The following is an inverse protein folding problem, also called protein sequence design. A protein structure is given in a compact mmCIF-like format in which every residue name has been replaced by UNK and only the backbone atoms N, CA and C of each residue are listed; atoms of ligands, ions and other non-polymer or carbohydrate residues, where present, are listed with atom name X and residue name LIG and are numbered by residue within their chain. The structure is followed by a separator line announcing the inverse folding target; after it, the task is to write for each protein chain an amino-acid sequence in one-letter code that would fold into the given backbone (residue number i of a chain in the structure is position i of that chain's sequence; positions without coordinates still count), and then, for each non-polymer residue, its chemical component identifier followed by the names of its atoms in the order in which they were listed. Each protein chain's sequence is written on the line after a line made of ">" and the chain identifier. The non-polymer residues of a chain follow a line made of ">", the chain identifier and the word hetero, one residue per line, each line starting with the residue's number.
data_IF_110927066992
#
_entry.id   IF_110927066992
#
_cell.length_a   1.000
_cell.length_b   1.000
_cell.length_c   1.000
_cell.angle_alpha   90.00
_cell.angle_beta   90.00
_cell.angle_gamma   90.00
#
_symmetry.space_group_name_H-M   'P 1'
#
loop_
_entity.id
_entity.type
_entity.pdbx_description
1 polymer ?
#
# COMPACT_ATOMS: atom_id res chain seq x y z
N UNK A 1 42.61 -1.32 -24.42
CA UNK A 1 43.89 -2.29 -24.22
C UNK A 1 44.62 -1.64 -22.69
N UNK A 2 44.26 -2.26 -21.64
CA UNK A 2 45.21 -1.76 -20.58
C UNK A 2 46.67 -2.26 -20.93
N UNK A 3 47.62 -1.15 -20.31
CA UNK A 3 49.17 -1.03 -20.71
C UNK A 3 50.08 -2.18 -20.24
N UNK A 4 50.69 -3.18 -20.68
CA UNK A 4 51.26 -4.21 -20.65
C UNK A 4 52.13 -4.47 -18.97
N UNK A 5 52.32 -2.92 -18.61
CA UNK A 5 53.14 -2.47 -17.40
C UNK A 5 52.14 -2.37 -16.35
N UNK A 6 51.19 -2.14 -16.76
CA UNK A 6 49.90 -1.61 -15.54
C UNK A 6 49.40 -2.97 -15.01
N UNK A 7 49.28 -4.38 -16.20
CA UNK A 7 48.87 -5.80 -15.77
C UNK A 7 50.06 -6.20 -14.74
N UNK A 8 51.12 -5.74 -14.95
CA UNK A 8 52.09 -6.49 -14.31
C UNK A 8 52.42 -6.00 -13.21
N UNK A 9 52.49 -4.52 -12.70
CA UNK A 9 52.11 -3.47 -11.82
C UNK A 9 51.35 -4.10 -10.51
N UNK A 10 50.11 -4.09 -11.36
CA UNK A 10 48.66 -5.05 -10.18
C UNK A 10 48.99 -6.17 -10.04
N UNK A 11 49.94 -6.98 -10.65
CA UNK A 11 50.09 -8.63 -10.24
C UNK A 11 50.94 -8.45 -9.26
N UNK A 12 52.42 -7.58 -9.34
CA UNK A 12 53.25 -7.52 -8.27
C UNK A 12 52.67 -7.13 -7.18
N UNK A 13 51.77 -5.79 -7.21
CA UNK A 13 51.62 -5.39 -6.08
C UNK A 13 50.28 -6.75 -5.34
N UNK A 14 49.32 -7.16 -5.96
CA UNK A 14 48.22 -8.43 -5.41
C UNK A 14 49.13 -9.24 -4.75
N UNK A 15 50.47 -9.69 -4.87
CA UNK A 15 51.42 -10.91 -4.83
C UNK A 15 51.76 -10.35 -2.95
N UNK A 16 52.32 -9.00 -2.84
CA UNK A 16 52.84 -8.39 -1.77
C UNK A 16 51.46 -8.26 -0.58
N UNK A 17 50.34 -7.69 -1.17
CA UNK A 17 49.10 -7.12 -0.59
C UNK A 17 48.76 -9.03 0.43
N UNK A 18 48.79 -10.01 -0.79
CA UNK A 18 48.54 -11.69 -0.14
C UNK A 18 49.46 -11.92 0.87
N UNK A 19 50.46 -11.68 0.61
CA UNK A 19 52.15 -11.60 1.58
C UNK A 19 51.95 -10.96 2.83
N UNK A 20 51.58 -9.55 2.62
CA UNK A 20 51.30 -8.74 3.71
C UNK A 20 49.83 -8.82 4.63
N UNK A 21 48.78 -9.63 4.08
CA UNK A 21 47.55 -10.00 5.11
C UNK A 21 47.55 -10.68 6.10
N UNK A 22 48.85 -11.31 6.59
CA UNK A 22 49.18 -12.22 7.75
C UNK A 22 49.68 -11.26 8.70
N UNK A 23 50.30 -10.18 8.51
CA UNK A 23 51.00 -9.59 9.73
C UNK A 23 51.83 -7.90 9.80
N UNK A 24 51.23 -7.58 8.73
CA UNK A 24 52.19 -6.23 8.03
C UNK A 24 51.06 -4.68 8.15
N UNK A 25 51.39 -3.67 8.50
CA UNK A 25 50.68 -2.29 8.52
C UNK A 25 50.64 -1.86 7.05
N UNK A 26 49.94 -0.74 6.93
CA UNK A 26 49.29 -0.09 5.43
C UNK A 26 51.19 0.69 5.92
N UNK A 27 51.37 1.15 6.98
CA UNK A 27 52.27 2.17 6.96
C UNK A 27 54.07 1.29 6.53
N UNK A 28 54.08 0.03 6.74
CA UNK A 28 55.13 -0.91 6.18
C UNK A 28 54.98 -0.96 4.76
N UNK A 29 54.03 -1.08 3.93
CA UNK A 29 53.38 -1.89 2.79
C UNK A 29 53.56 -0.09 1.46
N UNK A 30 54.02 1.32 2.52
CA UNK A 30 53.83 2.14 1.88
C UNK A 30 55.49 2.49 2.27
N UNK A 31 56.44 2.27 3.21
CA UNK A 31 57.84 2.33 3.01
C UNK A 31 58.30 1.30 2.09
N UNK A 32 57.71 -0.04 1.66
CA UNK A 32 58.50 -0.89 0.68
C UNK A 32 58.30 -0.78 -0.32
N UNK A 33 57.06 0.18 -0.46
CA UNK A 33 56.70 -0.06 -2.27
C UNK A 33 56.97 2.04 -2.44
N UNK A 34 57.73 2.90 -1.69
CA UNK A 34 57.39 4.24 -1.60
C UNK A 34 56.09 4.71 -2.38
N UNK A 35 55.04 4.01 -2.52
CA UNK A 35 53.40 4.16 -2.21
C UNK A 35 52.85 5.70 -1.60
N UNK A 36 52.73 6.86 -1.27
CA UNK A 36 51.71 7.45 -0.33
C UNK A 36 50.76 6.51 -0.22
N UNK A 37 50.83 6.51 1.70
CA UNK A 37 49.40 5.43 2.43
C UNK A 37 48.10 6.04 2.15
N UNK A 38 48.08 7.26 1.97
CA UNK A 38 46.62 7.95 1.04
C UNK A 38 46.13 7.15 0.23
N UNK A 39 47.16 6.80 -0.98
CA UNK A 39 46.94 6.53 -2.08
C UNK A 39 46.51 4.76 -2.19
N UNK A 40 47.26 4.12 -1.03
CA UNK A 40 46.65 2.69 -0.83
C UNK A 40 45.66 2.20 -0.07
N UNK A 41 45.40 3.56 0.60
CA UNK A 41 43.87 3.54 1.10
C UNK A 41 42.76 3.79 0.01
N UNK A 42 43.11 4.75 -0.86
CA UNK A 42 41.93 4.77 -1.62
C UNK A 42 41.88 3.83 -3.03
N UNK A 43 43.14 3.19 -3.27
CA UNK A 43 42.61 2.09 -3.71
C UNK A 43 42.40 0.62 -3.34
N UNK A 44 42.75 0.63 -2.21
CA UNK A 44 41.98 -0.71 -1.40
C UNK A 44 40.01 -0.72 -1.26
N UNK A 45 39.92 0.70 -0.78
CA UNK A 45 38.82 1.12 -0.72
C UNK A 45 37.95 1.11 -1.90
N UNK A 46 38.49 1.64 -2.90
CA UNK A 46 38.15 1.33 -4.02
C UNK A 46 38.10 -0.01 -4.70
N UNK A 47 38.46 -0.99 -4.22
CA UNK A 47 38.40 -2.40 -4.74
C UNK A 47 37.56 -3.17 -3.88
N UNK A 48 37.93 -2.67 -2.74
CA UNK A 48 36.99 -3.86 -1.42
C UNK A 48 35.35 -3.03 -1.96
N UNK A 49 35.34 -1.98 -2.67
CA UNK A 49 34.08 -1.50 -2.82
C UNK A 49 33.33 -1.97 -4.29
N UNK A 50 34.03 -2.57 -5.09
CA UNK A 50 34.45 -2.79 -6.53
C UNK A 50 34.00 -4.76 -5.89
N UNK A 51 34.66 -5.60 -5.35
CA UNK A 51 34.72 -6.47 -4.65
C UNK A 51 33.27 -6.83 -4.16
N UNK A 52 33.02 -5.98 -2.81
CA UNK A 52 31.74 -6.32 -2.30
C UNK A 52 30.36 -5.66 -3.44
N UNK A 53 30.32 -4.74 -3.96
CA UNK A 53 29.38 -4.58 -5.34
C UNK A 53 29.35 -6.01 -6.31
N UNK A 54 30.03 -6.52 -6.58
CA UNK A 54 30.47 -7.55 -7.36
C UNK A 54 29.73 -8.85 -6.91
N UNK A 55 30.25 -9.15 -5.62
CA UNK A 55 29.63 -10.10 -4.61
C UNK A 55 28.13 -10.08 -4.11
N UNK A 56 27.70 -8.83 -4.36
CA UNK A 56 26.13 -7.91 -3.75
C UNK A 56 25.76 -8.88 -4.76
N UNK A 57 26.16 -8.33 -5.89
CA UNK A 57 25.41 -8.68 -7.20
C UNK A 57 25.14 -9.69 -7.19
N UNK A 58 25.84 -10.80 -7.42
CA UNK A 58 26.14 -12.57 -7.18
C UNK A 58 25.05 -12.84 -6.06
N UNK A 59 25.42 -12.13 -4.65
CA UNK A 59 24.69 -12.96 -3.61
C UNK A 59 23.50 -12.61 -3.44
N UNK A 60 22.96 -11.71 -3.93
CA UNK A 60 21.62 -10.92 -3.76
C UNK A 60 20.34 -11.39 -3.92
N UNK A 61 20.68 -11.67 -5.54
CA UNK A 61 19.54 -12.63 -6.45
C UNK A 61 19.25 -13.74 -5.61
N UNK A 62 19.75 -14.47 -4.66
CA UNK A 62 20.28 -15.72 -3.95
C UNK A 62 19.47 -15.45 -2.55
N UNK A 63 19.50 -14.37 -1.90
CA UNK A 63 19.54 -14.14 -0.82
C UNK A 63 17.87 -13.21 -0.66
N UNK A 64 17.71 -13.06 -2.56
CA UNK A 64 16.38 -11.92 -2.16
C UNK A 64 14.86 -12.82 -1.32
N UNK A 65 15.21 -14.05 -2.03
CA UNK A 65 13.80 -14.22 -1.26
C UNK A 65 13.82 -14.66 0.19
N UNK A 66 14.78 -14.60 0.61
CA UNK A 66 14.63 -14.56 2.28
C UNK A 66 14.98 -13.18 2.92
N UNK A 67 15.50 -12.38 2.20
CA UNK A 67 15.74 -10.74 2.63
C UNK A 67 13.93 -9.94 2.47
N UNK A 68 13.49 -9.89 1.03
CA UNK A 68 12.10 -9.95 0.97
C UNK A 68 11.19 -10.57 1.75
N UNK A 69 10.96 -10.58 3.22
CA UNK A 69 9.45 -11.03 3.62
C UNK A 69 8.64 -11.77 2.64
N UNK A 70 7.64 -12.38 3.00
CA UNK A 70 7.21 -12.62 1.89
C UNK A 70 5.95 -11.92 1.28
N UNK A 71 6.64 -12.35 -0.10
CA UNK A 71 5.73 -11.25 -1.17
C UNK A 71 4.63 -10.79 -0.60
N UNK A 72 4.16 -9.10 -0.03
CA UNK A 72 2.99 -8.96 0.06
C UNK A 72 2.25 -9.39 -0.65
N UNK A 73 1.53 -10.46 -0.64
CA UNK A 73 0.10 -10.93 -1.23
C UNK A 73 -0.40 -9.68 -1.81
N UNK A 74 -0.94 -9.38 -3.10
CA UNK A 74 -1.31 -8.31 -3.75
C UNK A 74 -2.47 -8.16 -3.65
N UNK A 75 -2.79 -8.79 -2.22
CA UNK A 75 -4.66 -8.25 -2.11
C UNK A 75 -4.39 -7.21 -0.98
N UNK A 76 -4.53 -5.76 -1.23
CA UNK A 76 -4.58 -5.28 0.12
C UNK A 76 -5.15 -5.85 1.47
N UNK A 77 -5.10 -5.80 2.23
CA UNK A 77 -5.74 -5.72 3.49
C UNK A 77 -6.94 -6.07 3.16
N UNK A 78 -8.21 -6.28 3.27
CA UNK A 78 -9.43 -5.93 3.28
C UNK A 78 -9.92 -4.66 4.17
N UNK A 79 -9.47 -4.43 3.04
CA UNK A 79 -10.13 -2.49 3.88
C UNK A 79 -11.54 -2.84 4.43
N UNK A 80 -11.80 -2.49 5.45
CA UNK A 80 -12.81 -2.12 6.87
C UNK A 80 -13.20 -0.52 6.36
N UNK A 81 -14.21 -0.51 5.27
CA UNK A 81 -14.59 0.83 4.84
C UNK A 81 -14.90 0.98 3.23
N UNK A 82 -15.76 1.07 2.50
CA UNK A 82 -16.03 1.01 1.42
C UNK A 82 -15.50 2.16 0.55
N UNK A 83 -14.97 1.84 -0.59
CA UNK A 83 -14.42 2.43 -1.49
C UNK A 83 -15.08 4.28 -1.90
N UNK A 84 -16.09 4.10 -1.64
CA UNK A 84 -17.11 5.03 -2.12
C UNK A 84 -16.58 6.76 -1.91
N UNK A 85 -15.73 6.82 -0.73
CA UNK A 85 -15.47 8.10 -0.24
C UNK A 85 -14.31 9.06 -0.84
N UNK A 86 -13.56 8.41 -1.74
CA UNK A 86 -12.92 8.80 -2.78
C UNK A 86 -13.08 9.21 -3.73
N UNK A 87 -14.59 9.03 -4.07
CA UNK A 87 -14.72 9.43 -6.04
C UNK A 87 -15.37 10.50 -6.07
N UNK A 88 -14.87 11.45 -7.00
CA UNK A 88 -14.88 12.80 -7.23
C UNK A 88 -16.30 13.37 -7.01
N UNK A 89 -17.34 12.11 -7.27
CA UNK A 89 -18.70 12.57 -7.37
C UNK A 89 -19.11 12.46 -6.18
N UNK A 90 -19.23 11.81 -5.03
CA UNK A 90 -19.40 11.55 -3.81
C UNK A 90 -18.47 12.57 -2.52
N UNK A 91 -17.63 13.30 -3.18
CA UNK A 91 -17.06 14.21 -2.38
C UNK A 91 -17.92 15.31 -2.02
N UNK A 92 -18.78 16.05 -2.91
CA UNK A 92 -19.98 16.61 -2.48
C UNK A 92 -20.92 16.58 -2.17
N UNK A 93 -21.61 14.93 -2.00
CA UNK A 93 -22.63 14.65 -1.35
C UNK A 93 -22.34 14.92 0.27
N UNK A 94 -24.12 15.62 1.09
CA UNK A 94 -23.89 15.80 2.38
C UNK A 94 -23.67 15.12 3.21
N UNK A 95 -23.45 14.80 4.62
CA UNK A 95 -22.96 13.98 5.36
C UNK A 95 -24.34 13.41 5.83
N UNK A 96 -25.70 13.54 5.47
CA UNK A 96 -26.53 12.85 5.92
C UNK A 96 -26.18 11.60 4.92
N UNK A 97 -26.94 11.98 3.46
CA UNK A 97 -26.62 11.07 2.64
C UNK A 97 -25.25 10.28 2.56
N UNK A 98 -23.99 10.62 2.89
CA UNK A 98 -23.58 9.38 3.06
C UNK A 98 -23.31 8.91 4.27
N UNK A 99 -23.99 8.85 5.29
CA UNK A 99 -24.50 8.13 6.26
C UNK A 99 -25.14 7.19 6.15
N UNK A 100 -26.92 7.44 5.09
CA UNK A 100 -27.07 6.77 4.31
C UNK A 100 -26.59 5.89 3.66
N UNK A 101 -25.91 5.89 2.80
CA UNK A 101 -24.65 4.95 2.44
C UNK A 101 -24.30 3.79 2.80
N UNK A 102 -23.60 4.20 3.90
CA UNK A 102 -22.53 3.50 5.06
C UNK A 102 -24.11 2.75 5.57
N UNK A 103 -24.91 3.10 6.22
CA UNK A 103 -25.59 2.22 7.03
C UNK A 103 -26.38 0.88 5.96
N UNK A 104 -26.79 1.45 4.55
CA UNK A 104 -27.04 0.90 3.58
C UNK A 104 -26.50 -0.11 3.09
N UNK A 105 -25.22 0.06 3.24
CA UNK A 105 -23.83 -1.25 2.94
C UNK A 105 -24.25 -2.49 3.98
N UNK A 106 -24.85 -2.62 5.07
CA UNK A 106 -24.38 -3.04 6.03
C UNK A 106 -25.55 -4.57 5.86
N UNK A 107 -26.73 -4.21 4.92
CA UNK A 107 -27.44 -4.95 4.93
C UNK A 107 -27.07 -6.01 3.43
N UNK A 108 -28.08 -7.54 3.70
CA UNK A 108 -28.25 -8.30 2.28
C UNK A 108 -29.19 -7.69 1.55
N UNK A 109 -29.03 -8.16 0.06
CA UNK A 109 -29.84 -7.90 -1.12
C UNK A 109 -31.16 -7.99 -1.16
N UNK A 110 -31.65 -8.83 -0.03
CA UNK A 110 -33.11 -8.71 0.59
C UNK A 110 -34.12 -7.56 0.84
N UNK A 111 -32.72 -7.41 2.23
CA UNK A 111 -33.48 -6.32 2.89
C UNK A 111 -33.39 -4.93 2.48
N UNK A 112 -32.27 -4.87 1.87
CA UNK A 112 -32.11 -3.79 0.80
C UNK A 112 -33.22 -3.57 -0.49
N UNK A 113 -34.01 -4.66 -0.70
CA UNK A 113 -35.23 -4.24 -1.47
C UNK A 113 -36.54 -3.92 -0.87
N UNK A 114 -36.39 -4.32 0.54
CA UNK A 114 -37.44 -3.78 1.24
C UNK A 114 -36.93 -2.31 1.87
N UNK A 115 -36.06 -2.10 2.30
CA UNK A 115 -35.55 -0.35 2.81
C UNK A 115 -36.26 0.67 1.50
N UNK A 116 -35.58 0.03 0.33
CA UNK A 116 -36.03 0.89 -0.91
C UNK A 116 -37.64 1.03 -1.01
N UNK A 117 -38.63 -0.18 -0.87
CA UNK A 117 -40.09 -0.47 -1.17
C UNK A 117 -40.39 0.40 0.36
N UNK A 118 -39.56 -0.03 1.41
CA UNK A 118 -40.43 1.46 2.76
C UNK A 118 -40.18 2.75 2.24
N UNK A 119 -39.16 3.38 1.81
CA UNK A 119 -38.85 4.63 1.26
C UNK A 119 -39.42 4.70 0.72
N UNK A 120 -39.96 4.60 -1.01
CA UNK A 120 -40.35 4.71 -1.71
C UNK A 120 -42.33 4.64 -1.13
N UNK A 121 -42.63 4.08 -0.41
CA UNK A 121 -43.95 3.76 0.34
C UNK A 121 -44.25 4.82 1.05
N UNK A 122 -42.62 6.38 1.70
CA UNK A 122 -43.33 7.22 2.81
C UNK A 122 -43.30 8.30 1.81
N UNK A 123 -43.44 8.44 0.51
CA UNK A 123 -43.23 9.73 -0.54
C UNK A 123 -44.71 9.65 -1.37
N UNK A 124 -45.24 10.95 -1.49
CA UNK A 124 -46.26 10.88 -1.96
C UNK A 124 -46.36 10.75 -3.75
N UNK A 125 -45.04 10.70 -4.05
CA UNK A 125 -44.93 10.43 -5.58
C UNK A 125 -43.36 9.65 -5.44
N UNK A 126 -43.81 8.62 -6.44
CA UNK A 126 -42.35 8.01 -7.35
C UNK A 126 -41.14 9.31 -7.52
N UNK A 127 -40.31 8.68 -6.92
CA UNK A 127 -38.85 9.53 -7.03
C UNK A 127 -38.24 8.84 -7.83
N UNK A 128 -37.00 10.02 -8.89
CA UNK A 128 -36.10 9.23 -9.86
C UNK A 128 -35.16 8.73 -8.94
N UNK A 129 -34.47 8.32 -9.46
CA UNK A 129 -33.04 7.70 -9.22
C UNK A 129 -32.28 8.36 -9.67
N UNK A 130 -31.40 8.76 -8.27
CA UNK A 130 -29.99 9.48 -8.97
C UNK A 130 -29.31 9.12 -9.61
N UNK A 131 -28.43 9.53 -10.67
CA UNK A 131 -27.47 9.11 -11.87
C UNK A 131 -26.23 9.26 -11.18
N UNK A 132 -25.57 8.89 -10.38
CA UNK A 132 -24.32 8.65 -9.71
C UNK A 132 -23.88 7.45 -10.54
N UNK A 133 -22.90 7.50 -11.18
CA UNK A 133 -22.00 6.45 -11.65
C UNK A 133 -21.26 5.75 -10.88
N UNK A 134 -21.02 6.48 -9.96
CA UNK A 134 -20.49 5.65 -8.86
C UNK A 134 -21.29 4.55 -7.71
N UNK A 135 -22.68 4.63 -7.82
CA UNK A 135 -23.34 4.44 -7.26
C UNK A 135 -23.92 2.81 -7.90
N UNK A 136 -24.40 1.90 -7.28
CA UNK A 136 -24.88 0.72 -7.43
C UNK A 136 -26.38 1.35 -8.24
N UNK A 137 -27.10 0.27 -9.07
CA UNK A 137 -28.51 0.73 -9.13
C UNK A 137 -29.82 0.94 -7.71
N UNK A 138 -29.46 0.28 -6.63
CA UNK A 138 -29.95 0.13 -5.64
C UNK A 138 -30.06 1.72 -4.84
N UNK A 139 -28.65 1.64 -5.11
CA UNK A 139 -28.00 3.00 -4.16
C UNK A 139 -28.38 4.42 -4.53
N UNK A 140 -28.57 4.67 -6.18
CA UNK A 140 -29.21 5.41 -7.00
C UNK A 140 -30.76 5.07 -6.51
N UNK A 141 -31.09 4.81 -6.63
CA UNK A 141 -32.74 4.35 -6.05
C UNK A 141 -33.32 4.80 -4.72
N UNK A 142 -32.18 4.21 -4.05
CA UNK A 142 -32.65 4.65 -2.23
C UNK A 142 -32.56 6.15 -2.36
N UNK A 143 -31.23 6.38 -2.86
CA UNK A 143 -30.68 8.27 -2.83
C UNK A 143 -31.74 9.27 -3.61
N UNK A 144 -31.98 8.79 -4.62
CA UNK A 144 -33.27 9.70 -4.70
C UNK A 144 -34.94 9.36 -4.84
N UNK A 145 -34.87 8.56 -3.93
CA UNK A 145 -35.87 8.52 -2.52
C UNK A 145 -35.60 9.48 -1.41
N UNK A 146 -34.65 9.37 -1.00
CA UNK A 146 -33.79 10.23 0.43
C UNK A 146 -34.12 11.92 -0.02
N UNK A 147 -33.23 11.81 -1.58
CA UNK A 147 -32.93 13.17 -1.68
C UNK A 147 -34.69 14.09 -2.10
N UNK A 148 -35.83 13.11 -2.27
CA UNK A 148 -36.92 13.84 -2.40
C UNK A 148 -37.82 14.10 -1.42
N UNK A 149 -37.64 13.17 -0.21
CA UNK A 149 -37.70 13.81 1.22
C UNK A 149 -37.63 15.15 1.74
N UNK A 150 -38.63 15.25 2.50
CA UNK A 150 -38.24 16.58 3.44
C UNK A 150 -37.18 16.05 4.26
N UNK A 151 -36.30 18.04 4.89
CA UNK A 151 -35.69 17.41 6.20
C UNK A 151 -35.99 16.54 7.50
N UNK A 152 -37.15 16.63 8.08
CA UNK A 152 -37.71 16.34 8.51
C UNK A 152 -37.94 14.67 9.03
N UNK A 153 -38.65 14.10 7.69
CA UNK A 153 -38.56 12.67 7.30
C UNK A 153 -37.11 12.34 6.61
N UNK A 154 -36.04 13.07 6.27
CA UNK A 154 -34.93 12.91 5.75
C UNK A 154 -34.38 12.38 7.37
N UNK A 155 -34.64 12.82 8.39
CA UNK A 155 -34.11 12.79 9.67
C UNK A 155 -34.55 11.74 10.62
N UNK A 156 -35.63 11.48 9.91
CA UNK A 156 -37.04 10.29 11.35
C UNK A 156 -35.82 8.97 10.75
N UNK A 157 -36.14 9.09 9.23
CA UNK A 157 -35.50 7.67 8.54
C UNK A 157 -34.23 6.97 8.36
N UNK A 158 -33.33 8.36 8.77
CA UNK A 158 -31.81 7.94 9.02
C UNK A 158 -32.13 7.26 10.54
N UNK A 159 -32.64 7.74 11.71
CA UNK A 159 -32.35 7.48 12.29
C UNK A 159 -32.55 5.89 12.74
N UNK A 160 -33.93 5.55 12.36
CA UNK A 160 -34.83 3.90 12.10
C UNK A 160 -33.85 3.46 11.21
N UNK A 161 -33.18 4.12 9.86
CA UNK A 161 -32.31 3.12 9.55
C UNK A 161 -31.00 2.60 10.47
N UNK A 162 -30.37 3.90 11.28
CA UNK A 162 -29.01 3.56 11.59
C UNK A 162 -28.94 2.70 12.99
N UNK A 163 -30.60 2.89 13.66
CA UNK A 163 -31.27 1.73 14.69
C UNK A 163 -31.21 0.11 13.84
N UNK A 164 -31.59 0.17 13.06
CA UNK A 164 -31.67 -1.15 12.40
C UNK A 164 -30.17 -1.68 11.87
N UNK A 165 -29.45 -0.65 11.07
CA UNK A 165 -28.23 -1.10 10.81
C UNK A 165 -27.14 -1.69 12.31
N UNK A 166 -27.05 -1.16 12.95
CA UNK A 166 -26.65 -1.11 14.26
C UNK A 166 -26.83 -2.78 14.77
N UNK A 167 -27.96 -2.98 14.64
CA UNK A 167 -28.57 -4.24 15.23
C UNK A 167 -28.29 -5.45 14.33
N UNK A 168 -27.95 -5.04 12.99
CA UNK A 168 -27.80 -5.95 11.81
C UNK A 168 -26.23 -6.15 12.40
N UNK A 169 -25.60 -5.18 12.47
CA UNK A 169 -23.85 -5.51 12.59
C UNK A 169 -23.88 -5.98 13.87
N UNK A 170 -24.38 -5.90 15.15
CA UNK A 170 -24.35 -6.34 16.04
C UNK A 170 -24.45 -8.03 15.54
N UNK A 171 -25.69 -8.55 14.58
CA UNK A 171 -25.90 -10.01 14.23
C UNK A 171 -25.01 -10.54 14.05
N UNK A 172 -24.68 -9.75 12.47
CA UNK A 172 -23.52 -10.35 12.42
C UNK A 172 -22.27 -10.19 12.92
N UNK A 173 -21.64 -9.53 14.05
CA UNK A 173 -20.39 -10.13 14.74
C UNK A 173 -20.83 -10.94 16.32
N UNK A 174 -21.73 -11.43 15.84
CA UNK A 174 -22.26 -12.38 17.06
C UNK A 174 -22.14 -14.02 15.95
N UNK A 175 -22.26 -13.57 15.18
CA UNK A 175 -22.31 -14.99 14.04
C UNK A 175 -20.40 -15.44 13.81
N UNK A 176 -19.35 -14.35 13.70
CA UNK A 176 -18.50 -14.47 13.82
C UNK A 176 -17.82 -15.25 15.09
N UNK A 177 -18.65 -14.75 16.38
CA UNK A 177 -17.61 -15.07 17.63
C UNK A 177 -18.15 -16.09 18.60
#
# INVERSE_FOLDING_TARGET
>A
MPDKAEKNFNKEFLEIIEKCSDNLSFEDISRLNGIRIELLRRYIDRQAKNIRNETWDKIYPLLRPYLEGPEPIKEPPPRLGSTYRRHPELVEMLSEQKVLLDEFAIFGEREKKEIIREFAGKLSSPANPTEYTSLSSQENELMGQFVAMDKAMQDEVLADLTARATEEARRQRAELF
#
